data_IF_732666094558
#
_entry.id   IF_732666094558
#
_cell.length_a   1.000
_cell.length_b   1.000
_cell.length_c   1.000
_cell.angle_alpha   90.00
_cell.angle_beta   90.00
_cell.angle_gamma   90.00
#
_symmetry.space_group_name_H-M   'P 1'
#
loop_
_entity.id
_entity.type
_entity.pdbx_description
1 polymer ?
#
# COMPACT_ATOMS: atom_id res chain seq x y z
N UNK A 1 -13.14 4.84 1.07
CA UNK A 1 -13.03 5.11 -0.79
C UNK A 1 -11.88 3.84 -1.37
N UNK A 2 -12.54 3.10 -2.45
CA UNK A 2 -11.40 2.67 -3.22
C UNK A 2 -10.69 3.17 -4.06
N UNK A 3 -9.12 2.91 -4.54
CA UNK A 3 -8.65 3.65 -5.87
C UNK A 3 -9.41 2.98 -7.19
N UNK A 4 -8.84 4.39 -7.71
CA UNK A 4 -9.09 3.67 -8.64
C UNK A 4 -8.64 3.10 -10.03
N UNK A 5 -9.02 2.11 -11.25
CA UNK A 5 -8.10 1.08 -11.88
C UNK A 5 -6.57 1.84 -12.28
N UNK A 6 -7.11 2.79 -12.47
CA UNK A 6 -5.67 3.89 -13.03
C UNK A 6 -4.43 3.90 -11.96
N UNK A 7 -4.75 4.60 -10.79
CA UNK A 7 -3.99 4.39 -9.62
C UNK A 7 -3.54 3.45 -9.11
N UNK A 8 -4.52 2.22 -9.41
CA UNK A 8 -3.94 0.80 -8.86
C UNK A 8 -2.38 0.34 -9.53
N UNK A 9 -2.96 0.69 -11.06
CA UNK A 9 -2.16 -0.09 -11.77
C UNK A 9 -0.74 0.83 -11.59
N UNK A 10 -0.53 1.97 -11.82
CA UNK A 10 0.18 2.71 -11.57
C UNK A 10 0.83 2.60 -10.25
N UNK A 11 0.37 1.91 -9.44
CA UNK A 11 0.76 1.94 -8.08
C UNK A 11 1.82 0.20 -8.11
N UNK A 12 1.39 -0.51 -8.80
CA UNK A 12 1.64 -1.82 -8.93
C UNK A 12 3.20 -1.27 -9.83
N UNK A 13 2.94 -0.92 -11.03
CA UNK A 13 4.24 -0.56 -11.57
C UNK A 13 5.43 0.32 -10.66
N UNK A 14 4.86 1.20 -9.84
CA UNK A 14 6.06 1.29 -8.77
C UNK A 14 6.27 0.68 -7.78
N UNK A 15 5.64 -0.38 -7.36
CA UNK A 15 6.38 -1.39 -7.06
C UNK A 15 7.33 -2.33 -7.65
N UNK A 16 6.86 -2.69 -8.51
CA UNK A 16 7.44 -2.87 -9.16
C UNK A 16 9.13 -2.40 -9.82
N UNK A 17 9.03 -1.29 -10.06
CA UNK A 17 10.50 -0.45 -10.22
C UNK A 17 10.99 -0.36 -8.76
N UNK A 18 10.69 -0.37 -7.83
CA UNK A 18 11.25 -0.35 -6.81
C UNK A 18 11.74 -1.56 -6.06
N UNK A 19 11.32 -2.47 -6.25
CA UNK A 19 12.17 -3.74 -6.14
C UNK A 19 13.06 -3.69 -7.03
N UNK A 20 13.08 -3.35 -8.37
CA UNK A 20 14.09 -3.34 -8.92
C UNK A 20 15.12 -2.38 -8.95
N UNK A 21 14.90 -1.34 -7.85
CA UNK A 21 15.60 -0.34 -7.41
C UNK A 21 16.45 -0.56 -6.30
N UNK A 22 15.54 -1.99 -5.32
CA UNK A 22 16.01 -1.86 -3.94
C UNK A 22 17.01 -2.94 -4.45
N UNK A 23 17.05 -4.15 -5.57
CA UNK A 23 17.69 -5.06 -5.92
C UNK A 23 19.25 -4.61 -6.11
N UNK A 24 19.03 -3.63 -6.85
CA UNK A 24 19.75 -2.47 -7.69
C UNK A 24 21.14 -2.19 -6.79
N UNK A 25 20.26 -1.54 -5.59
CA UNK A 25 20.64 -0.55 -4.29
C UNK A 25 21.77 -1.62 -3.52
N UNK A 26 21.12 -2.83 -3.01
CA UNK A 26 21.62 -3.67 -2.34
C UNK A 26 23.09 -4.27 -2.40
N UNK A 27 23.25 -4.13 -3.97
CA UNK A 27 24.59 -4.44 -4.83
C UNK A 27 25.39 -3.31 -4.76
N UNK A 28 24.87 -2.05 -4.45
CA UNK A 28 25.74 -1.05 -5.14
C UNK A 28 25.67 -0.16 -4.27
N UNK A 29 25.06 0.32 -3.06
CA UNK A 29 24.46 1.66 -2.60
C UNK A 29 24.54 1.38 -1.04
N UNK A 30 25.01 2.38 -0.07
CA UNK A 30 24.85 2.72 1.13
C UNK A 30 23.76 1.22 1.88
N UNK A 31 23.69 0.62 2.72
CA UNK A 31 22.49 -0.28 3.40
C UNK A 31 21.59 1.21 3.90
N UNK A 32 21.77 2.67 4.10
CA UNK A 32 20.80 3.50 4.13
C UNK A 32 19.40 3.34 3.37
N UNK A 33 19.91 3.81 1.96
CA UNK A 33 19.45 3.71 0.77
C UNK A 33 18.49 2.74 0.29
N UNK A 34 19.10 1.00 0.64
CA UNK A 34 18.23 0.31 0.83
C UNK A 34 17.03 0.33 1.66
N UNK A 35 17.31 0.83 2.88
CA UNK A 35 16.58 0.94 3.68
C UNK A 35 15.05 2.06 3.24
N UNK A 36 15.36 2.90 2.66
CA UNK A 36 14.80 3.89 2.62
C UNK A 36 13.57 3.64 1.32
N UNK A 37 14.19 2.88 0.08
CA UNK A 37 13.19 2.34 -0.65
C UNK A 37 12.41 0.82 0.01
N UNK A 38 12.99 0.50 0.53
CA UNK A 38 12.25 -0.79 1.18
C UNK A 38 10.88 0.03 2.19
N UNK A 39 11.32 0.93 2.83
CA UNK A 39 9.63 1.77 3.49
C UNK A 39 9.18 2.30 2.57
N UNK A 40 9.55 2.68 1.25
CA UNK A 40 8.90 3.14 0.41
C UNK A 40 7.76 2.17 -0.15
N UNK A 41 8.41 0.91 -0.62
CA UNK A 41 7.76 -0.26 -1.23
C UNK A 41 6.49 -0.25 0.32
N UNK A 42 6.96 -0.52 1.43
CA UNK A 42 5.83 -0.72 2.18
C UNK A 42 4.68 0.41 2.37
N UNK A 43 5.29 1.50 2.46
CA UNK A 43 4.21 2.21 2.29
C UNK A 43 3.00 2.13 0.98
N UNK A 44 3.58 1.95 -0.02
CA UNK A 44 2.79 1.65 -0.94
C UNK A 44 1.85 -0.27 -1.17
N UNK A 45 2.41 -1.06 -0.07
CA UNK A 45 1.97 -2.21 0.28
C UNK A 45 0.48 -1.49 1.16
N UNK A 46 0.42 -0.48 2.29
CA UNK A 46 -0.10 0.17 3.08
C UNK A 46 -1.32 0.22 2.60
N UNK A 47 -0.86 1.43 1.95
CA UNK A 47 -1.94 2.08 1.02
C UNK A 47 -3.24 1.09 0.37
N UNK A 48 -2.13 -0.07 -0.44
CA UNK A 48 -2.94 -0.42 -1.33
C UNK A 48 -3.91 -1.26 -0.33
N UNK A 49 -3.35 -1.99 0.44
CA UNK A 49 -3.93 -2.61 2.01
C UNK A 49 -5.37 -1.99 2.25
N UNK A 50 -5.32 -0.83 2.92
CA UNK A 50 -6.11 0.40 3.36
C UNK A 50 -6.99 0.74 2.40
N UNK A 51 -6.95 0.88 1.36
CA UNK A 51 -7.46 0.88 0.09
C UNK A 51 -8.77 0.07 -0.01
N UNK A 52 -8.12 -1.54 0.14
CA UNK A 52 -9.06 -2.54 0.00
C UNK A 52 -10.08 -2.66 1.24
N UNK A 53 -9.23 -2.25 2.59
CA UNK A 53 -10.06 -2.17 3.65
C UNK A 53 -11.40 -1.08 3.98
N UNK A 54 -10.80 0.10 2.89
CA UNK A 54 -12.20 1.19 2.90
C UNK A 54 -13.25 0.23 1.80
N UNK A 55 -12.90 -0.01 0.95
CA UNK A 55 -13.68 -0.64 -0.31
C UNK A 55 -14.26 -1.60 0.50
N UNK A 56 -14.50 -2.62 1.65
CA UNK A 56 -15.12 -3.35 2.64
C UNK A 56 -16.25 -2.38 2.70
N UNK A 57 -15.44 -1.36 3.67
CA UNK A 57 -16.57 -0.75 4.69
C UNK A 57 -17.82 0.00 3.94
N UNK A 58 -16.95 0.78 2.70
CA UNK A 58 -17.71 1.50 1.76
C UNK A 58 -19.19 0.33 1.04
N UNK A 59 -18.55 -0.53 1.14
CA UNK A 59 -20.05 -1.49 0.38
C UNK A 59 -20.68 -2.72 1.25
N UNK A 60 -20.38 -2.32 2.74
CA UNK A 60 -20.97 -2.78 3.91
C UNK A 60 -22.23 -2.19 3.80
N UNK A 61 -23.09 -2.98 4.58
CA UNK A 61 -25.10 -2.93 4.82
C UNK A 61 -24.66 -2.11 6.64
N UNK A 62 -25.25 -1.62 6.52
CA UNK A 62 -25.87 -0.44 7.62
C UNK A 62 -25.59 -1.58 9.21
N UNK A 63 -26.10 -2.33 9.15
CA UNK A 63 -26.20 -3.65 10.36
C UNK A 63 -24.77 -3.62 10.92
N UNK A 64 -23.27 -3.57 9.64
CA UNK A 64 -22.61 -3.99 10.27
C UNK A 64 -21.62 -2.86 10.69
N UNK A 65 -21.82 -1.46 10.80
CA UNK A 65 -21.44 -0.37 10.91
C UNK A 65 -20.31 -0.34 12.49
N UNK A 66 -21.28 -0.95 13.68
CA UNK A 66 -20.73 -0.86 14.58
C UNK A 66 -19.46 -1.64 14.75
N UNK A 67 -19.03 -2.52 14.16
CA UNK A 67 -17.76 -3.31 14.38
C UNK A 67 -16.77 -2.43 13.76
N UNK A 68 -16.50 -1.91 12.47
CA UNK A 68 -15.61 -0.52 12.50
C UNK A 68 -15.83 0.52 13.15
N UNK A 69 -16.53 1.01 13.87
CA UNK A 69 -16.83 1.94 14.82
C UNK A 69 -15.55 1.60 15.80
N UNK A 70 -15.84 0.13 16.08
CA UNK A 70 -14.59 0.08 17.23
C UNK A 70 -13.40 -0.24 16.99
N UNK A 71 -12.88 -0.57 15.53
CA UNK A 71 -11.61 -0.22 14.54
C UNK A 71 -11.24 0.69 14.79
N UNK A 72 -12.02 1.41 14.08
CA UNK A 72 -11.52 3.02 13.98
C UNK A 72 -11.26 3.83 15.01
N UNK A 73 -12.11 3.55 16.10
CA UNK A 73 -12.09 4.23 17.44
C UNK A 73 -10.60 4.40 18.39
#
# INVERSE_FOLDING_TARGET
MALSEQVKDSLEDAKSNLKNALAFSARNEKPMISKHIADMLANIDNLMMASTIMDKIENRKDGDSGTFGTFFN
#
